data_IF_985882385525
#
_entry.id   IF_985882385525
#
_cell.length_a   1.000
_cell.length_b   1.000
_cell.length_c   1.000
_cell.angle_alpha   90.00
_cell.angle_beta   90.00
_cell.angle_gamma   90.00
#
_symmetry.space_group_name_H-M   'P 1'
#
loop_
_entity.id
_entity.type
_entity.pdbx_description
1 polymer ?
#
# COMPACT_ATOMS: atom_id res chain seq x y z
N UNK A 1 17.35 3.62 17.36
CA UNK A 1 17.10 3.44 16.42
C UNK A 1 16.60 2.10 15.93
N UNK A 2 15.64 2.16 15.25
CA UNK A 2 15.07 0.82 14.49
C UNK A 2 13.77 1.40 13.43
N UNK A 3 13.50 1.16 11.98
CA UNK A 3 12.59 0.89 11.55
C UNK A 3 12.64 0.31 10.87
N UNK A 4 12.58 -1.15 11.29
CA UNK A 4 11.94 -2.27 10.45
C UNK A 4 10.81 -2.25 9.42
N UNK A 5 11.14 -2.39 8.34
CA UNK A 5 10.15 -2.83 7.11
C UNK A 5 9.91 -4.28 6.67
N UNK A 6 8.92 -4.85 7.35
CA UNK A 6 8.38 -6.24 7.30
C UNK A 6 7.31 -6.06 5.75
N UNK A 7 8.54 -7.03 4.85
CA UNK A 7 7.24 -7.73 3.76
C UNK A 7 6.66 -8.70 4.21
N UNK A 8 5.58 -9.22 4.36
CA UNK A 8 4.66 -10.22 4.47
C UNK A 8 5.25 -10.91 5.46
N UNK A 9 5.70 -10.70 6.49
CA UNK A 9 6.52 -11.60 7.73
C UNK A 9 7.75 -11.42 7.69
N UNK A 10 8.15 -10.85 6.01
CA UNK A 10 10.13 -11.17 6.29
C UNK A 10 10.73 -10.16 6.62
N UNK A 11 11.54 -9.63 7.38
CA UNK A 11 12.32 -8.76 7.64
C UNK A 11 13.26 -8.44 6.30
N UNK A 12 12.89 -7.39 5.97
CA UNK A 12 13.59 -6.25 4.38
C UNK A 12 14.21 -5.18 5.28
N UNK A 13 15.07 -5.35 5.82
CA UNK A 13 15.86 -3.87 6.40
C UNK A 13 16.81 -3.48 4.99
N UNK A 14 16.04 -2.45 4.84
CA UNK A 14 16.78 -1.34 4.11
C UNK A 14 17.39 -0.85 5.52
N UNK A 15 19.17 -1.47 4.90
CA UNK A 15 20.34 -1.15 5.90
C UNK A 15 20.80 0.20 5.31
N UNK A 16 20.08 1.77 5.78
CA UNK A 16 20.60 3.10 5.78
C UNK A 16 21.15 3.48 7.00
N UNK A 17 22.42 4.24 6.62
CA UNK A 17 22.75 4.67 7.94
C UNK A 17 22.59 5.25 9.28
N UNK A 18 21.48 6.34 8.52
CA UNK A 18 20.74 7.20 9.68
C UNK A 18 19.12 7.29 8.74
N UNK A 19 18.26 6.86 9.72
CA UNK A 19 16.89 7.24 9.60
C UNK A 19 16.66 9.20 10.03
N UNK A 20 17.01 9.86 9.09
CA UNK A 20 16.61 11.57 9.58
C UNK A 20 15.35 11.75 9.93
N UNK A 21 14.24 11.10 9.62
CA UNK A 21 13.17 11.55 9.58
C UNK A 21 11.96 10.71 9.69
N UNK A 22 10.66 10.93 10.86
CA UNK A 22 9.77 9.83 10.93
C UNK A 22 8.20 10.51 10.74
N UNK A 23 7.55 11.10 10.12
CA UNK A 23 6.13 11.85 9.22
C UNK A 23 5.19 10.90 9.51
N UNK A 24 3.84 11.41 10.14
CA UNK A 24 2.66 10.83 10.50
C UNK A 24 1.80 11.69 10.00
N UNK A 25 1.34 11.15 9.02
CA UNK A 25 -0.16 12.09 8.93
C UNK A 25 -1.19 11.20 9.12
N UNK A 26 -1.99 11.78 9.60
CA UNK A 26 -3.79 11.55 9.98
C UNK A 26 -4.46 12.48 9.61
N UNK A 27 -5.21 12.16 8.80
CA UNK A 27 -6.42 13.41 8.10
C UNK A 27 -7.44 12.45 8.03
N UNK A 28 -8.72 13.08 8.11
CA UNK A 28 -10.38 13.32 8.18
C UNK A 28 -10.93 14.46 7.60
N UNK A 29 -12.28 14.10 6.94
CA UNK A 29 -12.91 14.84 6.58
C UNK A 29 -14.45 14.93 7.05
N UNK A 30 -14.30 16.09 7.65
CA UNK A 30 -15.27 16.34 8.17
C UNK A 30 -16.83 17.07 7.46
N UNK A 31 -18.12 16.00 7.09
CA UNK A 31 -19.01 16.47 6.37
C UNK A 31 -20.09 17.55 6.87
N UNK A 32 -20.54 18.49 6.60
CA UNK A 32 -21.06 19.78 6.89
C UNK A 32 -22.57 20.05 5.94
N UNK A 33 -23.72 20.20 6.74
CA UNK A 33 -24.54 20.89 5.92
C UNK A 33 -25.22 21.96 6.84
N UNK A 34 -25.52 22.57 5.94
CA UNK A 34 -26.68 24.04 6.54
C UNK A 34 -27.82 23.47 6.91
N UNK A 35 -28.34 24.24 7.82
CA UNK A 35 -29.84 23.95 8.72
C UNK A 35 -30.60 25.21 8.04
N UNK A 36 -31.85 25.31 8.20
CA UNK A 36 -32.71 26.43 7.77
C UNK A 36 -32.79 27.46 8.51
N UNK A 37 -32.15 27.46 9.99
CA UNK A 37 -31.73 28.35 10.91
C UNK A 37 -30.82 28.86 10.82
N UNK A 38 -29.54 28.78 9.66
CA UNK A 38 -28.36 29.17 9.55
C UNK A 38 -27.45 28.26 10.19
N UNK A 39 -27.44 27.34 11.60
CA UNK A 39 -26.50 26.88 11.70
C UNK A 39 -25.72 26.19 10.93
N UNK A 40 -24.85 25.49 10.78
CA UNK A 40 -23.88 24.24 10.63
C UNK A 40 -23.80 23.11 11.06
N UNK A 41 -24.35 22.23 10.63
CA UNK A 41 -24.33 20.63 11.25
C UNK A 41 -23.09 19.93 10.61
N UNK A 42 -22.39 18.85 11.58
CA UNK A 42 -22.04 17.87 10.92
C UNK A 42 -22.69 16.55 11.69
N UNK A 43 -22.53 15.51 10.84
CA UNK A 43 -23.21 14.19 11.24
C UNK A 43 -22.03 12.89 10.81
N UNK A 44 -20.88 13.23 9.65
CA UNK A 44 -20.01 12.46 9.30
C UNK A 44 -18.99 12.87 8.85
N UNK A 45 -17.83 11.94 9.65
CA UNK A 45 -16.40 12.05 9.58
C UNK A 45 -16.26 10.91 8.71
N UNK A 46 -15.84 10.96 7.40
CA UNK A 46 -14.48 10.89 6.66
C UNK A 46 -12.80 10.55 6.92
N UNK A 47 -12.54 9.26 7.30
CA UNK A 47 -11.21 9.08 7.66
C UNK A 47 -10.17 8.79 6.56
N UNK A 48 -9.39 9.44 6.14
CA UNK A 48 -8.57 9.05 5.25
C UNK A 48 -7.48 7.88 5.30
N UNK A 49 -6.93 7.54 4.60
CA UNK A 49 -6.00 6.62 5.12
C UNK A 49 -4.89 6.95 5.51
N UNK A 50 -4.42 6.23 6.43
CA UNK A 50 -3.02 6.83 7.08
C UNK A 50 -1.60 6.66 6.01
N UNK A 51 -1.28 7.95 6.70
CA UNK A 51 0.31 8.20 5.37
C UNK A 51 1.57 8.42 6.16
N UNK A 52 2.76 7.49 6.05
CA UNK A 52 3.44 7.81 6.90
C UNK A 52 4.71 8.00 6.27
N UNK A 53 5.79 9.25 6.42
CA UNK A 53 6.51 9.54 5.75
C UNK A 53 8.06 8.88 6.40
N UNK A 54 8.87 8.01 5.93
CA UNK A 54 10.39 8.05 6.31
C UNK A 54 11.21 8.54 5.49
N UNK A 55 11.99 9.40 6.16
CA UNK A 55 13.11 9.81 5.38
C UNK A 55 14.60 9.30 6.07
N UNK A 56 15.51 8.79 5.32
CA UNK A 56 16.81 8.30 5.53
C UNK A 56 18.04 8.96 4.61
N UNK A 57 19.21 8.79 5.10
CA UNK A 57 20.50 8.96 4.10
C UNK A 57 21.23 8.13 4.43
N UNK A 58 21.53 7.93 3.60
CA UNK A 58 23.19 7.00 3.22
C UNK A 58 24.17 7.80 2.45
N UNK A 59 25.55 7.16 3.11
CA UNK A 59 26.64 7.59 3.25
C UNK A 59 26.82 6.41 0.96
N UNK A 60 27.21 7.39 0.15
CA UNK A 60 27.94 6.59 -0.84
C UNK A 60 29.30 5.77 -0.78
N UNK A 61 29.95 6.26 0.58
CA UNK A 61 31.38 6.38 1.18
C UNK A 61 31.07 4.25 1.60
N UNK A 62 31.98 3.68 0.98
CA UNK A 62 32.36 2.38 1.63
C UNK A 62 33.04 1.73 2.34
N UNK A 63 32.76 1.40 3.55
CA UNK A 63 34.49 1.15 4.38
C UNK A 63 34.73 -0.09 3.90
N UNK A 64 34.59 -0.97 3.21
CA UNK A 64 34.97 -2.32 2.41
C UNK A 64 35.88 -2.67 1.19
N UNK A 65 36.17 -1.69 0.24
CA UNK A 65 36.67 -1.76 -0.81
C UNK A 65 36.00 -1.85 -1.70
N UNK A 66 34.23 -2.00 -1.87
CA UNK A 66 33.69 -1.83 -2.97
C UNK A 66 33.68 -0.34 -3.62
N UNK A 67 33.70 -0.37 -4.99
CA UNK A 67 33.68 0.81 -5.92
C UNK A 67 32.52 2.08 -5.26
N UNK A 68 33.32 3.10 -5.32
CA UNK A 68 32.54 4.27 -4.86
C UNK A 68 31.07 4.25 -5.23
N UNK A 69 30.01 4.31 -4.38
CA UNK A 69 28.40 4.57 -5.01
C UNK A 69 27.44 3.49 -5.04
N UNK A 70 28.08 2.28 -4.93
CA UNK A 70 27.71 1.20 -4.94
C UNK A 70 26.33 0.91 -4.21
N UNK A 71 26.91 0.79 -3.11
CA UNK A 71 26.10 0.91 -2.15
C UNK A 71 24.59 1.29 -2.24
N UNK A 72 24.76 2.76 -2.71
CA UNK A 72 22.95 3.51 -2.72
C UNK A 72 22.62 3.55 -4.26
N UNK A 73 23.31 3.28 -5.22
CA UNK A 73 22.68 2.78 -6.43
C UNK A 73 22.40 1.17 -6.26
N UNK A 74 22.40 0.02 -5.47
CA UNK A 74 21.81 -1.00 -5.27
C UNK A 74 20.43 -1.16 -4.15
N UNK A 75 20.57 0.48 -2.92
CA UNK A 75 19.55 0.48 -2.53
C UNK A 75 18.19 1.60 -3.46
N UNK A 76 18.72 2.32 -4.19
CA UNK A 76 17.98 2.93 -5.26
C UNK A 76 17.18 2.24 -5.76
N UNK A 77 17.86 1.14 -6.63
CA UNK A 77 17.07 -0.23 -7.06
C UNK A 77 16.10 -1.16 -6.48
N UNK A 78 16.66 -1.59 -5.49
CA UNK A 78 16.12 -1.80 -4.52
C UNK A 78 14.41 -1.60 -4.31
N UNK A 79 14.82 -0.63 -3.82
CA UNK A 79 13.46 0.50 -3.68
C UNK A 79 12.54 1.11 -5.07
N UNK A 80 13.34 1.07 -5.90
CA UNK A 80 12.25 1.11 -7.35
C UNK A 80 11.71 -0.49 -7.63
N UNK A 81 11.97 -1.29 -7.18
CA UNK A 81 11.28 -2.77 -7.07
C UNK A 81 10.34 -2.75 -6.45
N UNK A 82 10.46 -2.62 -5.43
CA UNK A 82 9.32 -2.44 -4.13
C UNK A 82 8.42 -1.43 -4.46
N UNK A 83 8.41 -0.28 -5.01
CA UNK A 83 7.07 0.47 -5.76
C UNK A 83 7.15 -0.21 -6.88
N UNK A 84 7.54 -0.82 -7.41
CA UNK A 84 7.06 -1.23 -9.12
C UNK A 84 6.03 -2.69 -8.51
N UNK A 85 6.58 -3.30 -7.71
CA UNK A 85 5.96 -4.44 -7.29
C UNK A 85 4.73 -4.58 -6.22
N UNK A 86 4.70 -3.36 -5.52
CA UNK A 86 3.21 -3.15 -5.38
C UNK A 86 2.45 -3.72 -4.10
N UNK A 87 3.59 -4.26 -3.40
CA UNK A 87 3.60 -5.29 -2.33
C UNK A 87 3.12 -4.43 -1.23
N UNK A 88 2.20 -5.46 -0.19
CA UNK A 88 2.26 -5.11 1.08
C UNK A 88 3.32 -4.90 1.97
N UNK A 89 3.18 -3.86 3.06
CA UNK A 89 4.63 -3.72 3.72
C UNK A 89 3.62 -3.77 5.16
N UNK A 90 4.11 -4.11 6.06
CA UNK A 90 4.21 -3.35 7.78
C UNK A 90 5.06 -2.90 8.27
N UNK A 91 4.92 -1.91 8.18
CA UNK A 91 5.80 -0.71 8.76
C UNK A 91 6.01 -0.58 10.79
N UNK A 92 6.82 -0.80 10.71
CA UNK A 92 7.41 -0.50 12.16
C UNK A 92 8.02 0.69 12.64
N UNK A 93 7.76 1.45 12.76
CA UNK A 93 7.54 2.65 13.80
C UNK A 93 8.03 2.58 15.07
N UNK A 94 8.69 3.52 15.55
CA UNK A 94 9.27 3.64 17.31
C UNK A 94 7.73 3.93 17.99
N UNK A 95 6.64 4.44 17.32
CA UNK A 95 5.36 4.97 18.06
C UNK A 95 4.04 4.06 17.63
N UNK A 96 4.21 3.06 16.29
CA UNK A 96 3.02 2.49 16.01
C UNK A 96 3.08 1.27 14.92
N UNK A 97 2.60 0.32 15.04
CA UNK A 97 2.93 -0.46 13.70
C UNK A 97 1.55 -0.67 13.16
N UNK A 98 2.70 0.35 11.51
CA UNK A 98 1.25 0.22 10.55
C UNK A 98 1.21 -1.10 9.47
N UNK A 99 0.52 -1.38 9.58
CA UNK A 99 -0.23 -2.98 9.04
C UNK A 99 -0.70 -2.65 7.61
N UNK A 100 -0.67 -3.66 6.25
CA UNK A 100 -1.11 -3.54 5.40
C UNK A 100 -0.51 -1.65 4.41
N UNK A 101 0.82 -1.33 4.45
CA UNK A 101 0.90 0.01 3.73
C UNK A 101 2.03 -0.43 2.46
N UNK A 102 0.78 0.52 1.32
CA UNK A 102 1.67 0.30 -0.14
C UNK A 102 2.80 2.05 -0.16
N UNK A 103 4.28 1.06 -0.54
CA UNK A 103 4.88 2.44 -1.31
C UNK A 103 4.24 3.35 -2.22
N UNK A 104 3.51 4.15 -1.75
CA UNK A 104 2.94 5.15 -2.47
C UNK A 104 4.08 6.42 -3.26
N UNK A 105 4.88 6.59 -2.59
CA UNK A 105 5.53 7.61 -3.61
C UNK A 105 7.22 7.13 -2.74
N UNK A 106 8.43 7.00 -3.96
CA UNK A 106 9.68 7.34 -3.45
C UNK A 106 10.90 8.26 -4.16
N UNK A 107 11.44 9.18 -3.59
CA UNK A 107 12.18 9.90 -3.36
C UNK A 107 13.43 10.26 -3.11
N UNK A 108 14.62 9.71 -3.91
CA UNK A 108 15.83 10.17 -3.89
C UNK A 108 16.71 11.24 -4.42
N UNK A 109 17.43 12.05 -4.14
CA UNK A 109 18.50 12.64 -4.58
C UNK A 109 19.40 12.82 -3.76
N UNK A 110 20.92 13.00 -4.39
CA UNK A 110 22.54 13.24 -4.14
C UNK A 110 22.44 14.37 -3.38
N UNK A 111 22.91 14.40 -2.68
CA UNK A 111 23.07 15.76 -1.93
C UNK A 111 24.65 15.62 -1.29
N UNK A 112 25.66 16.88 -2.18
CA UNK A 112 26.62 16.78 -2.16
C UNK A 112 27.87 16.80 -2.98
N UNK A 113 29.09 17.59 -2.85
CA UNK A 113 30.23 17.04 -4.34
C UNK A 113 30.43 15.83 -4.15
N UNK A 114 30.54 15.52 -5.70
CA UNK A 114 31.58 14.45 -6.49
C UNK A 114 30.97 13.43 -6.08
N UNK A 115 30.58 12.52 -5.04
CA UNK A 115 30.27 11.73 -4.83
C UNK A 115 29.76 11.63 -3.74
N UNK A 116 28.79 12.40 -3.37
CA UNK A 116 27.64 12.68 -1.71
C UNK A 116 26.96 11.62 -1.03
N UNK A 117 26.04 12.14 -0.03
CA UNK A 117 25.11 11.12 0.41
C UNK A 117 23.71 11.08 -0.45
N UNK A 118 23.01 10.02 -0.40
CA UNK A 118 21.92 9.22 -1.09
C UNK A 118 21.01 10.13 0.43
N UNK A 119 19.79 10.65 0.09
CA UNK A 119 18.75 10.91 0.66
C UNK A 119 17.54 10.52 0.09
N UNK A 120 16.88 9.69 1.06
CA UNK A 120 15.59 9.15 0.21
C UNK A 120 14.50 8.76 1.25
N UNK A 121 13.20 9.52 0.69
CA UNK A 121 11.75 9.86 1.33
C UNK A 121 11.04 8.64 0.68
N UNK A 122 10.42 7.73 1.45
CA UNK A 122 9.40 6.83 0.97
C UNK A 122 8.18 6.71 1.82
N UNK A 123 7.06 7.65 0.89
CA UNK A 123 5.41 7.47 1.60
C UNK A 123 4.80 6.39 1.29
N UNK A 124 4.46 5.57 2.56
CA UNK A 124 3.65 4.84 3.00
C UNK A 124 2.58 5.55 2.96
N UNK A 125 1.58 4.40 2.94
CA UNK A 125 -0.04 4.51 2.30
C UNK A 125 -0.84 3.81 2.65
N UNK A 126 -1.71 3.40 3.95
CA UNK A 126 -2.22 2.49 3.92
C UNK A 126 -3.72 2.05 3.12
N UNK A 127 -3.36 0.66 2.57
CA UNK A 127 -4.13 0.08 1.70
C UNK A 127 -5.09 -0.65 2.47
N UNK A 128 -6.68 0.24 1.94
CA UNK A 128 -7.49 -0.71 2.81
C UNK A 128 -8.28 -2.15 1.95
N UNK A 129 -7.91 -3.51 1.80
CA UNK A 129 -8.34 -4.38 1.05
C UNK A 129 -9.80 -4.95 1.10
N UNK A 130 -10.46 -4.06 0.14
CA UNK A 130 -11.94 -4.45 0.23
C UNK A 130 -12.54 -5.94 -0.17
N UNK A 131 -12.94 -6.84 0.95
CA UNK A 131 -13.34 -8.17 0.69
C UNK A 131 -14.49 -7.93 -0.16
N UNK A 132 -14.35 -8.30 -1.25
CA UNK A 132 -15.93 -8.93 -2.02
C UNK A 132 -16.68 -9.76 -1.55
N UNK A 133 -17.59 -9.39 -1.04
CA UNK A 133 -18.42 -10.67 -0.50
C UNK A 133 -18.96 -11.09 -1.60
N UNK A 134 -18.75 -12.31 -2.15
CA UNK A 134 -19.40 -13.04 -3.62
C UNK A 134 -20.93 -14.10 -2.56
N UNK A 135 -21.93 -13.39 -2.84
CA UNK A 135 -23.30 -14.01 -2.85
C UNK A 135 -23.47 -14.99 -3.27
N UNK A 136 -23.17 -16.41 -2.53
CA UNK A 136 -23.36 -17.50 -3.78
C UNK A 136 -25.00 -17.57 -3.69
N UNK A 137 -25.25 -17.43 -4.96
CA UNK A 137 -27.07 -17.44 -5.18
C UNK A 137 -26.74 -18.76 -5.08
N UNK A 138 -28.03 -19.47 -4.27
CA UNK A 138 -28.18 -20.95 -4.58
C UNK A 138 -28.61 -21.60 -5.66
N UNK A 139 -28.34 -22.48 -5.83
CA UNK A 139 -28.64 -22.90 -7.34
C UNK A 139 -30.53 -23.39 -7.28
N UNK A 140 -31.28 -22.68 -8.16
CA UNK A 140 -32.64 -22.51 -7.87
C UNK A 140 -33.33 -24.01 -8.15
N UNK A 141 -34.01 -24.60 -7.07
CA UNK A 141 -34.84 -25.78 -6.33
C UNK A 141 -35.47 -25.90 -7.74
N UNK A 142 -35.45 -26.03 -9.17
CA UNK A 142 -36.45 -26.81 -10.08
C UNK A 142 -36.35 -28.52 -9.93
N UNK A 143 -37.65 -28.64 -8.76
CA UNK A 143 -37.84 -29.95 -8.46
C UNK A 143 -37.84 -30.67 -9.79
N UNK A 144 -37.65 -31.94 -9.72
CA UNK A 144 -38.27 -33.17 -10.87
C UNK A 144 -38.92 -33.15 -11.26
N UNK A 145 -39.17 -33.18 -12.37
CA UNK A 145 -40.57 -34.17 -13.28
C UNK A 145 -40.90 -33.45 -14.61
N UNK A 146 -40.35 -32.78 -15.57
CA UNK A 146 -40.94 -32.48 -16.76
C UNK A 146 -40.83 -33.58 -17.85
N UNK A 147 -41.80 -34.48 -18.23
CA UNK A 147 -42.22 -35.12 -19.18
C UNK A 147 -41.68 -34.34 -20.07
N UNK A 148 -40.95 -35.08 -21.73
CA UNK A 148 -40.78 -34.27 -22.40
C UNK A 148 -41.98 -35.16 -23.37
N UNK A 149 -42.95 -34.82 -23.61
CA UNK A 149 -44.67 -35.03 -24.17
C UNK A 149 -44.09 -34.28 -25.89
N UNK A 150 -43.11 -35.45 -26.47
CA UNK A 150 -43.27 -34.48 -28.58
C UNK A 150 -43.52 -35.65 -28.60
N UNK A 151 -44.93 -35.62 -29.69
CA UNK A 151 -45.93 -36.33 -30.17
C UNK A 151 -45.26 -36.75 -31.68
N UNK A 152 -45.41 -38.52 -31.62
CA UNK A 152 -45.40 -39.31 -32.75
C UNK A 152 -46.35 -39.45 -33.67
N UNK A 153 -46.67 -38.53 -35.00
CA UNK A 153 -47.30 -38.49 -35.42
C UNK A 153 -46.83 -37.56 -36.92
N UNK A 154 -46.72 -38.33 -38.32
CA UNK A 154 -47.30 -38.90 -39.08
C UNK A 154 -46.88 -38.68 -40.37
N UNK A 155 -46.07 -39.55 -41.34
CA UNK A 155 -45.80 -39.22 -42.57
C UNK A 155 -46.08 -40.61 -43.50
N UNK A 156 -47.08 -40.94 -44.05
CA UNK A 156 -47.15 -41.69 -45.03
C UNK A 156 -47.33 -40.39 -46.20
N UNK A 157 -46.66 -40.83 -47.41
CA UNK A 157 -46.96 -41.31 -49.00
C UNK A 157 -45.32 -41.18 -49.29
#
# INVERSE_FOLDING_TARGET
MATAIFKGGEIQEYLADVVTSEDHNLSSQVSHFAMETGARRSDHIIFNPDEVTISFELSNQNNDGDELGDRAARLYESLRNAYLSRDLYDVVTRHFLYQSMVIANVRATQSGPFQGRLVASVLFKQFDEIQLSTITIPEGRLEDGYKKTASSSTDAV
#
